data_IF_555135224866
#
_entry.id   IF_555135224866
#
_cell.length_a   1.000
_cell.length_b   1.000
_cell.length_c   1.000
_cell.angle_alpha   90.00
_cell.angle_beta   90.00
_cell.angle_gamma   90.00
#
_symmetry.space_group_name_H-M   'P 1'
#
loop_
_entity.id
_entity.type
_entity.pdbx_description
1 polymer ?
#
# COMPACT_ATOMS: atom_id res chain seq x y z
N UNK A 1 20.20 -34.09 0.33
CA UNK A 1 21.30 -33.04 -0.44
C UNK A 1 21.15 -31.68 0.37
N UNK A 2 22.31 -31.65 0.59
CA UNK A 2 22.45 -29.86 1.18
C UNK A 2 22.67 -28.65 0.31
N UNK A 3 21.50 -28.11 0.07
CA UNK A 3 21.73 -26.99 -0.35
C UNK A 3 21.95 -26.04 0.12
N UNK A 4 23.48 -25.72 -0.71
CA UNK A 4 24.39 -24.66 -0.41
C UNK A 4 23.71 -23.15 0.19
N UNK A 5 23.52 -22.70 0.80
CA UNK A 5 23.16 -20.82 1.37
C UNK A 5 23.56 -20.31 0.50
N UNK A 6 24.70 -20.33 0.38
CA UNK A 6 25.34 -19.10 -0.72
C UNK A 6 24.90 -19.43 -1.98
N UNK A 7 24.55 -20.96 -2.29
CA UNK A 7 24.10 -20.97 -3.80
C UNK A 7 22.42 -19.89 -3.84
N UNK A 8 21.51 -20.60 -3.24
CA UNK A 8 20.70 -20.15 -2.79
C UNK A 8 20.58 -18.38 -3.07
N UNK A 9 21.46 -17.77 -2.19
CA UNK A 9 21.96 -16.47 -1.99
C UNK A 9 22.16 -15.71 -3.38
N UNK A 10 23.20 -16.64 -3.85
CA UNK A 10 23.78 -16.03 -5.33
C UNK A 10 23.17 -16.44 -6.50
N UNK A 11 22.31 -17.07 -6.42
CA UNK A 11 20.37 -17.30 -7.22
C UNK A 11 19.26 -16.33 -7.33
N UNK A 12 19.17 -15.96 -6.18
CA UNK A 12 18.19 -14.68 -5.27
C UNK A 12 18.94 -14.08 -6.25
N UNK A 13 20.38 -13.42 -5.59
CA UNK A 13 21.15 -11.99 -6.31
C UNK A 13 21.12 -12.03 -7.87
N UNK A 14 21.30 -13.25 -8.22
CA UNK A 14 21.47 -13.16 -9.99
C UNK A 14 20.05 -12.65 -10.44
N UNK A 15 19.02 -14.09 -9.73
CA UNK A 15 17.80 -12.63 -10.26
C UNK A 15 17.30 -11.52 -10.48
N UNK A 16 17.73 -11.03 -9.12
CA UNK A 16 17.74 -9.81 -9.18
C UNK A 16 18.88 -8.53 -10.43
N UNK A 17 19.98 -9.12 -10.69
CA UNK A 17 20.95 -8.68 -11.51
C UNK A 17 20.13 -8.92 -12.88
N UNK A 18 19.10 -9.76 -13.21
CA UNK A 18 18.86 -10.11 -14.72
C UNK A 18 17.85 -9.61 -15.08
N UNK A 19 17.22 -8.44 -14.29
CA UNK A 19 16.10 -7.80 -14.33
C UNK A 19 16.81 -6.26 -15.15
N UNK A 20 16.69 -6.32 -16.29
CA UNK A 20 16.90 -5.45 -17.14
C UNK A 20 16.02 -4.80 -16.93
N UNK A 21 16.57 -3.11 -15.93
CA UNK A 21 15.36 -1.91 -15.56
C UNK A 21 16.07 -1.28 -16.80
N UNK A 22 14.79 -1.50 -17.89
CA UNK A 22 14.39 -0.49 -19.40
C UNK A 22 13.71 0.56 -18.15
N UNK A 23 14.94 1.68 -17.78
CA UNK A 23 14.89 3.15 -17.47
C UNK A 23 13.63 3.82 -18.49
N UNK A 24 12.47 3.18 -18.09
CA UNK A 24 11.46 4.47 -18.89
C UNK A 24 11.45 5.39 -18.34
N UNK A 25 12.20 6.76 -18.33
CA UNK A 25 12.00 8.36 -18.50
C UNK A 25 10.80 8.43 -17.58
N UNK A 26 10.83 8.57 -16.19
CA UNK A 26 9.49 8.24 -15.45
C UNK A 26 9.46 7.54 -14.66
N UNK A 27 10.16 7.21 -13.43
CA UNK A 27 10.63 6.10 -12.71
C UNK A 27 8.85 6.37 -11.93
N UNK A 28 7.52 5.66 -12.15
CA UNK A 28 7.01 5.67 -11.32
C UNK A 28 7.09 4.91 -10.19
N UNK A 29 6.65 5.21 -9.29
CA UNK A 29 6.62 3.97 -7.92
C UNK A 29 5.74 3.06 -7.62
N UNK A 30 4.22 3.62 -8.43
CA UNK A 30 3.16 2.67 -8.74
C UNK A 30 2.47 3.10 -10.25
N UNK A 31 2.09 2.56 -10.57
CA UNK A 31 0.86 2.97 -12.10
C UNK A 31 -0.19 2.07 -11.90
N UNK A 32 -1.60 2.86 -11.97
CA UNK A 32 -3.04 2.82 -12.09
C UNK A 32 -3.80 3.91 -12.76
N UNK A 33 -4.71 3.69 -13.30
CA UNK A 33 -5.48 4.59 -13.80
C UNK A 33 -6.43 5.09 -12.84
N UNK A 34 -6.97 4.42 -11.79
CA UNK A 34 -7.40 4.70 -10.79
C UNK A 34 -6.58 5.58 -9.96
N UNK A 35 -5.45 6.20 -9.80
CA UNK A 35 -4.47 6.67 -8.98
C UNK A 35 -5.11 8.39 -9.62
N UNK A 36 -5.62 8.48 -10.36
CA UNK A 36 -5.81 9.66 -11.09
C UNK A 36 -6.41 10.69 -9.77
N UNK A 37 -7.85 9.51 -9.46
CA UNK A 37 -8.71 9.72 -7.90
C UNK A 37 -7.85 10.36 -6.58
N UNK A 38 -8.14 11.44 -6.02
CA UNK A 38 -7.77 11.85 -4.43
C UNK A 38 -6.19 11.35 -4.65
N UNK A 39 -5.73 10.94 -3.23
CA UNK A 39 -4.52 10.51 -3.40
C UNK A 39 -4.04 9.40 -4.03
N UNK A 40 -4.56 9.05 -4.88
CA UNK A 40 -4.08 7.98 -5.64
C UNK A 40 -4.40 6.41 -4.78
N UNK A 41 -4.18 5.83 -5.13
CA UNK A 41 -4.33 4.25 -4.54
C UNK A 41 -3.61 4.13 -3.00
N UNK A 42 -4.25 3.83 -1.95
CA UNK A 42 -4.03 3.17 -0.75
C UNK A 42 -3.29 2.17 -1.00
N UNK A 43 -2.07 2.23 -0.22
CA UNK A 43 -1.34 1.21 -0.12
C UNK A 43 -1.46 0.11 1.19
N UNK A 44 -1.95 -1.41 0.33
CA UNK A 44 -2.18 -2.06 1.90
C UNK A 44 -0.79 -1.97 2.91
N UNK A 45 -1.26 -1.89 4.37
CA UNK A 45 -0.34 -1.74 5.31
C UNK A 45 -0.21 -3.54 5.79
N UNK A 46 0.70 -3.43 5.53
CA UNK A 46 1.62 -4.54 6.61
C UNK A 46 2.81 -5.53 5.81
N UNK A 47 3.58 -6.45 6.69
CA UNK A 47 4.43 -7.02 6.05
C UNK A 47 4.16 -7.96 5.06
N UNK A 48 5.55 -8.33 4.65
CA UNK A 48 5.65 -9.35 3.49
C UNK A 48 4.66 -10.70 3.79
N UNK A 49 4.74 -10.89 5.25
CA UNK A 49 4.02 -12.07 6.32
C UNK A 49 2.31 -12.20 5.88
N UNK A 50 1.88 -10.55 6.52
CA UNK A 50 0.65 -10.30 6.91
C UNK A 50 0.08 -10.45 5.31
N UNK A 51 0.89 -9.74 4.46
CA UNK A 51 0.29 -9.66 2.42
C UNK A 51 0.00 -10.99 2.14
N UNK A 52 1.20 -12.05 2.75
CA UNK A 52 1.19 -13.66 1.90
C UNK A 52 -0.87 -13.71 2.63
N UNK A 53 -0.98 -13.39 3.34
CA UNK A 53 -2.06 -14.22 4.42
C UNK A 53 -3.92 -12.70 3.70
N UNK A 54 -3.94 -12.57 2.62
CA UNK A 54 -4.78 -11.50 2.14
C UNK A 54 -4.57 -9.91 3.27
N UNK A 55 -3.50 -9.78 3.93
CA UNK A 55 -3.59 -8.56 4.12
C UNK A 55 -4.13 -8.26 5.49
N UNK A 56 -4.46 -9.94 6.20
CA UNK A 56 -4.32 -9.36 7.38
C UNK A 56 -3.32 -9.01 8.41
N UNK A 57 -4.21 -8.84 9.81
CA UNK A 57 -3.24 -8.61 10.78
C UNK A 57 -3.37 -7.87 12.11
N UNK A 58 -4.96 -7.37 12.37
CA UNK A 58 -5.46 -6.98 13.58
C UNK A 58 -5.19 -7.82 14.31
N UNK A 59 -5.75 -9.06 14.61
CA UNK A 59 -5.84 -9.90 15.54
C UNK A 59 -4.29 -11.00 15.71
N UNK A 60 -3.45 -10.60 14.44
CA UNK A 60 -2.37 -11.51 14.44
C UNK A 60 -1.18 -11.38 15.59
N UNK A 61 -1.17 -12.03 16.66
CA UNK A 61 -0.23 -12.26 17.12
C UNK A 61 1.03 -13.71 16.94
N UNK A 62 1.84 -13.42 16.15
CA UNK A 62 3.15 -14.18 16.28
C UNK A 62 4.25 -12.97 16.83
N UNK A 63 5.46 -14.21 17.42
CA UNK A 63 6.59 -13.88 18.08
C UNK A 63 7.79 -13.58 17.46
N UNK A 64 7.66 -14.30 15.97
CA UNK A 64 8.78 -13.94 15.43
C UNK A 64 8.69 -12.91 13.63
N UNK A 65 7.55 -11.82 13.91
CA UNK A 65 7.14 -11.02 13.02
C UNK A 65 7.06 -9.90 13.74
N UNK A 66 7.30 -8.67 12.89
CA UNK A 66 7.17 -7.51 13.88
C UNK A 66 5.32 -7.71 13.23
N UNK A 67 4.35 -7.39 13.66
CA UNK A 67 2.87 -6.84 13.14
C UNK A 67 2.74 -5.34 13.32
N UNK A 68 2.89 -4.68 12.64
CA UNK A 68 2.76 -3.06 12.33
C UNK A 68 1.58 -2.85 12.28
N UNK A 69 0.34 -3.45 11.97
CA UNK A 69 -1.31 -3.18 11.50
C UNK A 69 -1.54 -2.93 12.37
N UNK A 70 -1.42 -3.57 13.83
CA UNK A 70 -2.16 -3.03 15.36
C UNK A 70 -0.98 -2.82 16.22
N UNK A 71 -1.07 -1.97 16.99
CA UNK A 71 0.00 -1.62 17.59
C UNK A 71 0.63 -2.07 19.08
N UNK A 72 -0.69 -2.86 19.15
CA UNK A 72 -1.06 -3.69 20.72
C UNK A 72 -0.26 -5.37 19.77
N UNK A 73 -0.06 -5.32 18.99
CA UNK A 73 0.51 -7.13 18.39
C UNK A 73 1.99 -6.64 18.42
N UNK A 74 2.93 -5.13 18.59
CA UNK A 74 4.09 -5.82 18.96
C UNK A 74 4.41 -6.00 20.17
N UNK A 75 3.84 -6.22 21.30
CA UNK A 75 4.14 -7.14 22.42
C UNK A 75 4.53 -8.88 22.24
N UNK A 76 3.91 -9.15 21.14
CA UNK A 76 3.80 -10.23 21.06
C UNK A 76 5.14 -11.02 20.37
N UNK A 77 6.04 -11.14 20.88
CA UNK A 77 7.75 -11.29 21.16
C UNK A 77 7.98 -12.25 22.83
N UNK A 78 8.87 -12.93 21.59
CA UNK A 78 10.15 -13.44 22.97
C UNK A 78 10.72 -11.84 23.86
N UNK A 79 11.45 -12.52 25.07
CA UNK A 79 11.68 -11.14 25.85
C UNK A 79 12.85 -10.92 25.20
N UNK A 80 13.27 -9.74 25.22
CA UNK A 80 15.08 -9.25 24.73
C UNK A 80 14.94 -9.21 23.63
N UNK A 81 13.48 -9.53 22.75
CA UNK A 81 14.10 -9.79 21.20
C UNK A 81 14.29 -8.70 20.04
N UNK A 82 15.19 -8.14 19.56
CA UNK A 82 15.56 -7.36 18.42
C UNK A 82 14.94 -7.55 17.35
N UNK A 83 13.86 -6.64 16.57
CA UNK A 83 13.46 -7.20 15.19
C UNK A 83 13.87 -6.51 14.08
N UNK A 84 13.69 -6.65 13.45
CA UNK A 84 13.60 -5.67 12.03
C UNK A 84 12.80 -6.32 10.46
N UNK A 85 12.59 -5.60 10.03
CA UNK A 85 11.73 -6.14 8.82
C UNK A 85 11.93 -5.46 8.03
N UNK A 86 11.98 -5.90 6.96
CA UNK A 86 12.18 -5.13 5.56
C UNK A 86 11.81 -6.14 4.08
N UNK A 87 10.59 -4.92 3.27
CA UNK A 87 9.58 -5.98 2.50
C UNK A 87 10.50 -4.71 1.23
N UNK A 88 9.97 -5.73 -0.08
CA UNK A 88 10.30 -5.02 -1.30
C UNK A 88 8.81 -5.82 -2.18
N UNK A 89 8.42 -5.06 -3.31
CA UNK A 89 7.34 -5.47 -3.81
C UNK A 89 7.17 -5.27 -5.43
N UNK A 90 7.11 -6.19 -6.44
CA UNK A 90 7.16 -5.69 -7.58
C UNK A 90 5.75 -5.79 -8.29
N UNK A 91 4.93 -4.54 -8.70
CA UNK A 91 3.59 -4.79 -9.38
C UNK A 91 3.70 -5.21 -11.24
N UNK A 92 3.52 -6.56 -11.49
CA UNK A 92 3.05 -6.14 -12.94
C UNK A 92 1.43 -5.95 -13.15
N UNK A 93 1.34 -5.10 -13.83
CA UNK A 93 -0.68 -4.95 -14.06
C UNK A 93 -0.53 -4.95 -15.50
N UNK A 94 -2.10 -5.30 -16.05
CA UNK A 94 -2.21 -5.20 -17.17
C UNK A 94 -3.69 -4.56 -17.23
N UNK A 95 -3.59 -3.32 -17.94
CA UNK A 95 -5.54 -2.62 -18.08
C UNK A 95 -6.01 -2.97 -19.45
N UNK A 96 -7.76 -3.46 -19.33
CA UNK A 96 -7.87 -3.82 -20.33
C UNK A 96 -9.64 -2.30 -20.07
N UNK A 97 -9.53 -2.12 -21.42
CA UNK A 97 -10.89 -1.22 -21.68
C UNK A 97 -11.32 -1.50 -22.85
N UNK A 98 -12.83 -1.74 -22.67
CA UNK A 98 -13.53 -1.96 -24.11
C UNK A 98 -14.52 -0.89 -24.14
N UNK A 99 -14.10 -0.02 -24.98
CA UNK A 99 -15.48 1.47 -25.55
C UNK A 99 -15.69 1.31 -27.24
N UNK A 100 -16.83 1.69 -28.00
CA UNK A 100 -17.12 1.88 -28.97
C UNK A 100 -16.22 2.16 -30.01
N UNK A 101 -14.93 3.09 -29.58
CA UNK A 101 -14.23 2.88 -30.44
C UNK A 101 -13.07 1.53 -30.67
N UNK A 102 -13.13 0.74 -29.58
CA UNK A 102 -12.62 -0.73 -29.85
C UNK A 102 -11.90 -0.65 -28.39
N UNK A 103 -11.05 -1.83 -28.33
CA UNK A 103 -10.40 -2.98 -27.37
C UNK A 103 -9.04 -2.10 -26.63
N UNK A 104 -8.98 -1.60 -25.62
CA UNK A 104 -7.23 -0.91 -25.93
C UNK A 104 -6.84 -1.69 -24.23
N UNK A 105 -5.55 -2.28 -24.62
CA UNK A 105 -4.97 -2.51 -23.87
C UNK A 105 -3.41 -2.23 -23.16
N UNK A 106 -2.81 -2.52 -22.08
CA UNK A 106 -1.84 -1.59 -21.89
C UNK A 106 -1.35 -2.77 -20.53
N UNK A 107 0.28 -2.55 -20.49
CA UNK A 107 0.80 -3.19 -19.42
C UNK A 107 1.78 -2.25 -18.41
N UNK A 108 2.06 -2.27 -17.03
CA UNK A 108 2.94 -1.35 -16.84
C UNK A 108 4.11 -2.57 -15.61
N UNK A 109 5.01 -2.30 -15.33
CA UNK A 109 5.67 -2.82 -14.60
C UNK A 109 6.52 -1.92 -13.15
N UNK A 110 6.00 -1.75 -12.08
CA UNK A 110 6.84 -1.20 -10.79
C UNK A 110 7.25 -1.94 -9.77
N UNK A 111 8.68 -1.11 -9.49
CA UNK A 111 9.07 -1.77 -8.39
C UNK A 111 8.98 -0.57 -6.63
N UNK A 112 8.85 -1.30 -5.80
CA UNK A 112 8.68 -0.30 -4.68
C UNK A 112 9.24 -1.01 -3.33
N UNK A 113 9.85 -0.18 -2.37
CA UNK A 113 9.57 -0.43 -1.21
C UNK A 113 8.79 -0.82 -0.24
N UNK A 114 8.08 -1.96 0.25
CA UNK A 114 6.80 -1.52 1.12
C UNK A 114 7.20 -1.60 2.46
N UNK A 115 8.20 -1.98 2.93
CA UNK A 115 7.95 -1.42 4.37
C UNK A 115 9.59 -1.75 5.16
N UNK A 116 9.62 -0.62 6.20
CA UNK A 116 11.10 -1.08 6.93
C UNK A 116 10.89 -0.49 8.10
N UNK A 117 10.88 -1.42 9.22
CA UNK A 117 10.26 -1.38 10.43
C UNK A 117 11.41 -2.28 11.34
N UNK A 118 11.73 -1.31 12.42
CA UNK A 118 12.24 -1.82 13.45
C UNK A 118 11.50 -2.02 14.76
N UNK A 119 12.21 -2.81 15.43
CA UNK A 119 11.07 -3.42 17.06
C UNK A 119 12.21 -3.74 18.19
N UNK A 120 11.85 -2.78 19.54
CA UNK A 120 12.87 -3.02 20.49
C UNK A 120 12.01 -3.59 21.55
N UNK A 121 12.41 -4.27 22.30
CA UNK A 121 11.75 -4.60 24.01
C UNK A 121 12.08 -2.99 24.80
N UNK A 122 11.17 -3.05 25.46
CA UNK A 122 11.30 -2.23 26.45
C UNK A 122 11.40 -2.64 27.85
N UNK A 123 10.30 -4.13 28.17
CA UNK A 123 9.85 -4.29 29.26
C UNK A 123 9.43 -5.71 28.84
N UNK A 124 9.74 -6.85 29.78
CA UNK A 124 9.31 -8.03 29.49
C UNK A 124 7.90 -8.04 29.27
N UNK A 125 6.55 -7.03 29.05
CA UNK A 125 5.61 -7.54 28.84
C UNK A 125 5.13 -5.84 27.71
N UNK A 126 6.38 -5.38 27.44
CA UNK A 126 6.18 -4.09 26.49
C UNK A 126 7.48 -4.36 25.92
N UNK A 127 6.81 -3.04 24.47
CA UNK A 127 8.14 -3.20 23.43
C UNK A 127 7.42 -1.66 22.90
N UNK A 128 8.18 -1.02 21.36
CA UNK A 128 8.33 -0.20 20.59
C UNK A 128 8.79 -0.48 19.36
N UNK A 129 7.98 -0.17 18.67
CA UNK A 129 8.40 -0.10 17.05
C UNK A 129 8.68 1.60 16.59
N UNK A 130 9.16 1.31 15.78
CA UNK A 130 9.58 2.34 14.74
C UNK A 130 9.55 2.08 12.97
N UNK A 131 9.07 2.84 11.93
CA UNK A 131 9.02 2.20 10.70
C UNK A 131 8.28 3.53 9.76
N UNK A 132 8.62 3.10 8.70
CA UNK A 132 8.48 3.88 7.19
C UNK A 132 8.02 2.80 6.20
N UNK A 133 6.67 3.48 5.98
CA UNK A 133 6.24 2.83 4.54
C UNK A 133 4.87 3.39 3.65
N UNK A 134 4.48 3.11 2.13
CA UNK A 134 4.17 3.66 1.65
C UNK A 134 2.90 4.47 2.00
N UNK A 135 1.85 4.88 2.32
CA UNK A 135 0.67 5.22 2.51
C UNK A 135 -0.21 5.08 1.26
N UNK A 136 0.10 5.88 0.46
CA UNK A 136 -0.60 6.08 -0.94
C UNK A 136 0.33 6.56 -1.98
N UNK A 137 0.39 5.93 -3.66
CA UNK A 137 0.88 6.22 -4.60
C UNK A 137 0.04 6.70 -5.80
N UNK A 138 0.25 7.77 -6.60
CA UNK A 138 -0.15 8.14 -7.50
C UNK A 138 1.15 8.02 -8.95
N UNK A 139 0.82 7.34 -9.88
CA UNK A 139 1.43 6.85 -11.08
C UNK A 139 0.10 6.72 -12.36
N UNK A 140 0.34 7.67 -13.56
CA UNK A 140 -0.38 7.11 -14.43
C UNK A 140 -0.36 7.89 -15.58
N UNK A 141 0.06 7.50 -17.03
CA UNK A 141 0.14 8.67 -18.33
C UNK A 141 -0.46 8.18 -18.72
N UNK A 142 -1.64 9.20 -19.58
CA UNK A 142 -2.61 8.73 -20.28
C UNK A 142 -2.04 9.76 -21.90
N UNK A 143 -2.21 9.07 -22.86
CA UNK A 143 -2.66 10.40 -24.32
C UNK A 143 -3.60 9.70 -25.18
N UNK A 144 -4.22 11.15 -25.42
CA UNK A 144 -5.45 10.81 -26.40
C UNK A 144 -5.53 11.68 -27.56
N UNK A 145 -6.06 11.69 -28.23
CA UNK A 145 -5.92 12.45 -29.61
C UNK A 145 -7.80 13.34 -29.78
N UNK A 146 -7.46 14.45 -29.67
CA UNK A 146 -8.92 15.16 -30.56
C UNK A 146 -9.30 13.99 -31.67
N UNK A 147 -11.19 14.13 -31.73
CA UNK A 147 -11.11 12.90 -32.68
C UNK A 147 -12.57 13.94 -33.04
N UNK A 148 -12.69 15.10 -32.69
CA UNK A 148 -13.92 16.36 -33.53
C UNK A 148 -13.38 16.69 -34.75
N UNK A 149 -14.00 16.41 -35.82
CA UNK A 149 -13.46 17.17 -37.21
C UNK A 149 -13.61 18.50 -37.16
N UNK A 150 -14.45 19.22 -36.64
CA UNK A 150 -14.71 20.36 -36.21
C UNK A 150 -13.30 21.22 -35.81
N UNK A 151 -13.14 20.78 -34.42
CA UNK A 151 -11.88 21.06 -34.24
C UNK A 151 -10.49 21.03 -34.51
N UNK A 152 -10.35 19.54 -35.10
CA UNK A 152 -9.48 19.19 -36.34
C UNK A 152 -9.22 20.39 -37.33
N UNK A 153 -9.98 20.50 -37.90
CA UNK A 153 -10.12 21.46 -39.19
C UNK A 153 -9.68 22.78 -38.49
N UNK A 154 -9.72 23.38 -37.43
CA UNK A 154 -8.97 24.74 -36.97
C UNK A 154 -7.88 24.93 -36.36
N UNK A 155 -7.94 23.46 -35.66
CA UNK A 155 -6.39 23.50 -34.70
C UNK A 155 -5.36 22.62 -35.05
N UNK A 156 -5.33 21.76 -36.48
CA UNK A 156 -4.36 20.62 -36.95
C UNK A 156 -5.38 19.76 -35.62
N UNK A 157 -4.52 18.39 -35.59
CA UNK A 157 -4.55 17.31 -34.70
C UNK A 157 -4.04 17.61 -33.00
N UNK A 158 -5.05 17.73 -32.23
CA UNK A 158 -4.74 17.74 -30.66
C UNK A 158 -4.57 16.58 -29.81
N UNK A 159 -3.03 16.78 -29.12
CA UNK A 159 -2.92 15.94 -27.98
C UNK A 159 -3.20 16.37 -26.95
N UNK A 160 -3.85 15.48 -25.81
CA UNK A 160 -3.91 15.84 -24.31
C UNK A 160 -3.08 14.26 -23.75
N UNK A 161 -2.51 14.89 -22.99
CA UNK A 161 -1.35 13.95 -22.40
C UNK A 161 -1.94 14.25 -20.71
N UNK A 162 -1.91 13.71 -20.12
CA UNK A 162 -2.11 13.57 -18.75
C UNK A 162 -1.49 12.79 -17.73
N UNK A 163 -0.67 13.13 -17.14
CA UNK A 163 0.22 12.40 -16.07
C UNK A 163 -0.16 12.52 -14.66
N UNK A 164 0.54 11.78 -14.00
CA UNK A 164 0.49 12.08 -12.15
C UNK A 164 1.91 11.18 -11.91
N UNK A 165 2.57 11.78 -10.76
CA UNK A 165 3.27 10.83 -10.00
C UNK A 165 3.57 11.44 -8.50
N UNK A 166 3.74 10.91 -7.62
CA UNK A 166 4.74 10.97 -6.57
C UNK A 166 3.04 9.85 -5.68
N UNK A 167 3.21 10.93 -4.09
CA UNK A 167 2.66 9.59 -3.05
C UNK A 167 3.03 10.79 -1.90
N UNK A 168 2.25 9.72 -1.13
CA UNK A 168 2.28 9.70 0.42
C UNK A 168 3.12 8.73 1.45
N UNK A 169 3.83 8.73 1.97
CA UNK A 169 4.49 8.08 2.91
C UNK A 169 3.86 8.67 4.43
N UNK A 170 3.94 7.26 5.14
CA UNK A 170 3.61 7.50 6.88
C UNK A 170 5.21 6.97 7.57
N UNK A 171 5.71 7.96 8.19
CA UNK A 171 6.57 7.09 9.52
C UNK A 171 5.83 7.03 10.86
N UNK A 172 6.37 6.61 11.77
CA UNK A 172 5.75 5.72 12.74
C UNK A 172 6.47 5.54 13.75
N UNK A 173 5.74 5.38 14.81
CA UNK A 173 6.71 5.38 16.04
C UNK A 173 5.62 4.79 16.67
N UNK A 174 5.31 3.68 17.96
CA UNK A 174 4.28 2.84 18.39
C UNK A 174 5.03 2.14 19.44
N UNK A 175 3.98 2.30 20.35
CA UNK A 175 4.26 1.47 21.82
C UNK A 175 3.31 0.44 22.37
N UNK A 176 3.12 -0.73 23.14
CA UNK A 176 2.59 -1.24 23.30
C UNK A 176 2.75 -1.93 24.48
N UNK A 177 2.08 -2.08 25.52
CA UNK A 177 2.24 -3.33 26.60
C UNK A 177 0.96 -4.35 26.85
N UNK A 178 1.18 -5.43 27.70
CA UNK A 178 0.65 -6.92 27.88
C UNK A 178 0.65 -6.46 29.43
N UNK A 179 -1.25 -6.71 29.29
CA UNK A 179 -1.84 -6.94 30.83
C UNK A 179 -2.24 -7.89 30.92
N UNK A 180 -2.40 -8.99 32.81
CA UNK A 180 -2.66 -9.89 32.72
C UNK A 180 -2.35 -10.92 31.73
N UNK A 181 -1.12 -11.25 30.89
CA UNK A 181 -0.98 -11.96 30.21
C UNK A 181 -1.92 -12.47 29.26
N UNK A 182 -3.06 -11.29 28.80
CA UNK A 182 -3.98 -11.74 27.95
C UNK A 182 -4.43 -10.28 26.91
N UNK A 183 -4.39 -9.36 27.79
CA UNK A 183 -4.81 -8.16 27.22
C UNK A 183 -3.59 -6.56 26.64
N UNK A 184 -3.62 -7.31 25.39
CA UNK A 184 -2.80 -6.01 25.24
C UNK A 184 -3.26 -4.90 24.68
N UNK A 185 -2.63 -3.88 24.60
CA UNK A 185 -2.92 -1.98 24.38
C UNK A 185 -1.43 -1.91 23.69
N UNK A 186 -1.67 -0.89 22.16
CA UNK A 186 -0.61 -0.12 21.74
C UNK A 186 -1.49 1.25 21.32
N UNK A 187 -0.53 1.79 21.33
CA UNK A 187 -0.60 3.48 20.07
C UNK A 187 0.21 3.68 20.02
N UNK A 188 0.34 4.14 18.78
CA UNK A 188 1.06 4.54 17.60
C UNK A 188 0.94 6.26 17.39
N UNK A 189 1.75 7.00 16.74
CA UNK A 189 1.79 8.19 16.37
C UNK A 189 2.27 7.68 14.86
N UNK A 190 1.58 8.49 13.96
CA UNK A 190 1.93 8.61 12.46
C UNK A 190 2.04 9.89 11.85
N UNK A 191 2.86 9.95 11.35
CA UNK A 191 3.41 11.65 10.50
C UNK A 191 3.09 11.42 9.18
N UNK A 192 2.23 11.27 8.53
CA UNK A 192 2.02 11.66 7.44
C UNK A 192 2.99 12.93 6.26
N UNK A 193 3.75 12.34 5.26
CA UNK A 193 4.13 13.67 4.26
C UNK A 193 4.36 12.89 2.95
N UNK A 194 4.62 13.78 1.78
CA UNK A 194 4.89 13.26 0.27
C UNK A 194 4.32 14.29 -0.47
N UNK A 195 4.43 14.23 -1.75
CA UNK A 195 4.25 15.41 -2.66
C UNK A 195 3.35 14.26 -3.85
N UNK A 196 2.58 14.84 -4.58
CA UNK A 196 1.90 14.57 -5.60
C UNK A 196 1.95 15.25 -6.54
N UNK A 197 2.42 15.37 -7.52
CA UNK A 197 2.18 16.12 -9.06
C UNK A 197 1.28 15.37 -10.10
N UNK A 198 0.32 16.54 -10.63
CA UNK A 198 -0.62 16.04 -11.71
C UNK A 198 -0.53 16.78 -12.90
N UNK A 199 -0.33 16.67 -13.97
CA UNK A 199 -0.23 17.61 -15.10
C UNK A 199 -1.03 17.31 -16.25
N UNK A 200 -1.60 17.93 -16.78
CA UNK A 200 -2.39 17.78 -18.43
C UNK A 200 -1.58 18.58 -19.20
N UNK A 201 -1.33 18.07 -20.49
CA UNK A 201 -0.88 18.81 -21.07
C UNK A 201 -1.73 18.91 -22.52
N UNK A 202 -1.50 19.94 -23.18
CA UNK A 202 -2.78 20.23 -24.66
C UNK A 202 -1.97 20.42 -25.65
N UNK A 203 -1.27 20.11 -26.71
CA UNK A 203 -0.19 19.95 -27.53
C UNK A 203 -1.05 20.14 -28.64
N UNK A 204 -0.74 21.17 -29.72
CA UNK A 204 -1.54 21.47 -30.96
C UNK A 204 -0.37 20.88 -32.37
N UNK A 205 -0.64 20.59 -33.28
CA UNK A 205 -0.06 20.33 -34.44
C UNK A 205 0.21 21.81 -35.32
N UNK A 206 -0.72 22.67 -35.30
CA UNK A 206 -0.61 23.79 -35.65
C UNK A 206 0.19 24.90 -35.41
N UNK A 207 1.25 25.15 -35.18
CA UNK A 207 2.12 26.00 -34.69
C UNK A 207 1.41 27.38 -34.24
N UNK A 208 0.65 28.03 -35.20
CA UNK A 208 0.01 28.94 -34.65
C UNK A 208 -0.52 28.54 -32.86
N UNK A 209 -1.27 27.65 -32.88
CA UNK A 209 -1.76 27.50 -31.41
C UNK A 209 -0.20 27.15 -30.20
N UNK A 210 -0.78 27.83 -29.01
CA UNK A 210 0.43 27.58 -27.96
C UNK A 210 -0.35 26.08 -27.38
N UNK A 211 0.86 25.71 -26.73
CA UNK A 211 0.50 24.26 -26.09
C UNK A 211 0.20 24.64 -25.14
N UNK A 212 -0.82 23.95 -24.30
CA UNK A 212 -1.34 24.23 -22.90
C UNK A 212 -0.67 23.42 -21.83
N UNK A 213 0.10 24.13 -20.50
CA UNK A 213 0.61 23.11 -19.72
C UNK A 213 -0.39 23.22 -18.36
N UNK A 214 -1.13 22.59 -17.99
CA UNK A 214 -1.86 22.89 -16.90
C UNK A 214 -1.91 21.49 -15.42
N UNK A 215 -1.70 21.95 -14.30
CA UNK A 215 -1.69 20.83 -13.28
C UNK A 215 -1.18 21.47 -11.88
N UNK A 216 -1.30 20.79 -11.13
CA UNK A 216 -0.89 21.01 -9.86
C UNK A 216 0.10 20.28 -8.80
N UNK A 217 1.07 20.96 -8.06
CA UNK A 217 2.23 19.79 -7.34
C UNK A 217 1.27 20.16 -5.94
N UNK A 218 0.87 19.20 -5.09
CA UNK A 218 0.80 18.78 -3.93
C UNK A 218 1.50 18.83 -3.10
N UNK A 219 2.09 19.32 -2.09
CA UNK A 219 2.97 19.08 -0.63
C UNK A 219 1.63 18.82 0.37
N UNK A 220 2.19 17.41 0.98
CA UNK A 220 1.02 16.99 2.14
C UNK A 220 2.42 16.68 3.17
N UNK A 221 1.31 17.09 4.79
CA UNK A 221 1.54 16.58 5.60
C UNK A 221 0.91 16.88 6.87
N UNK A 222 0.93 15.53 7.68
CA UNK A 222 -0.07 15.38 8.90
C UNK A 222 0.30 14.56 9.61
N UNK A 223 -0.54 15.00 10.92
CA UNK A 223 -0.38 14.08 12.45
C UNK A 223 -1.53 13.54 12.65
N UNK A 224 -1.69 12.14 13.17
CA UNK A 224 -2.54 11.11 13.29
C UNK A 224 -1.84 10.11 14.55
N UNK A 225 -2.60 10.20 15.79
CA UNK A 225 -2.81 8.33 16.45
C UNK A 225 -3.62 7.46 15.68
N UNK A 226 -3.06 6.20 16.10
CA UNK A 226 -3.83 4.66 15.52
C UNK A 226 -3.52 4.09 17.24
N UNK A 227 -4.72 3.59 17.30
CA UNK A 227 -4.48 3.07 19.08
C UNK A 227 -5.18 1.34 18.52
N UNK A 228 -4.88 0.45 19.10
CA UNK A 228 -4.52 -1.14 19.06
C UNK A 228 -5.24 -1.60 20.46
N UNK A 229 -6.05 -2.82 20.51
CA UNK A 229 -6.43 -3.70 21.56
C UNK A 229 -6.03 -5.01 20.89
N UNK A 230 -5.14 -6.10 21.55
CA UNK A 230 -5.80 -7.24 21.33
C UNK A 230 -5.94 -7.90 22.57
N UNK A 231 -7.09 -9.00 22.70
CA UNK A 231 -7.47 -9.85 23.91
C UNK A 231 -7.07 -11.61 23.14
N UNK A 232 -5.75 -12.29 23.81
CA UNK A 232 -5.74 -13.49 23.66
C UNK A 232 -6.61 -14.59 24.82
N UNK A 233 -7.26 -15.33 24.24
CA UNK A 233 -7.81 -16.67 25.02
C UNK A 233 -7.16 -18.25 25.10
N UNK A 234 -6.61 -18.60 25.73
CA UNK A 234 -6.69 -20.36 25.36
C UNK A 234 -7.93 -21.08 25.54
N UNK A 235 -8.17 -21.61 24.92
CA UNK A 235 -8.83 -22.70 24.45
C UNK A 235 -9.05 -24.24 24.73
N UNK A 236 -7.23 -23.85 25.00
CA UNK A 236 -7.01 -25.55 25.73
C UNK A 236 -5.52 -25.42 25.50
N UNK A 237 -4.83 -26.64 25.68
CA UNK A 237 -3.32 -26.85 25.77
C UNK A 237 -2.62 -25.60 24.55
N UNK A 238 -3.50 -25.84 23.07
CA UNK A 238 -2.70 -25.42 22.46
C UNK A 238 -3.26 -24.36 21.25
N UNK A 239 -4.72 -24.26 21.39
CA UNK A 239 -5.74 -23.65 21.11
C UNK A 239 -5.56 -22.05 21.69
N UNK A 240 -5.81 -21.34 20.89
CA UNK A 240 -6.00 -19.83 21.21
C UNK A 240 -6.71 -18.98 20.13
N UNK A 241 -7.05 -18.14 20.85
CA UNK A 241 -8.68 -17.34 20.03
C UNK A 241 -8.01 -15.91 20.57
N UNK A 242 -7.58 -15.17 19.61
CA UNK A 242 -7.47 -13.98 19.56
C UNK A 242 -8.36 -12.99 18.94
N UNK A 243 -8.50 -11.92 19.33
CA UNK A 243 -9.63 -11.10 19.35
C UNK A 243 -8.98 -9.36 19.29
N UNK A 244 -9.14 -8.73 18.14
CA UNK A 244 -8.21 -7.76 17.55
C UNK A 244 -9.24 -6.35 17.28
N UNK A 245 -8.85 -5.12 17.72
CA UNK A 245 -9.43 -4.42 17.01
C UNK A 245 -7.91 -2.85 17.07
N UNK A 246 -8.73 -2.07 16.21
CA UNK A 246 -7.53 -1.12 15.83
C UNK A 246 -8.83 -0.07 15.61
N UNK A 247 -7.90 1.56 15.89
CA UNK A 247 -9.03 2.54 15.45
C UNK A 247 -7.86 3.62 15.22
N UNK A 248 -7.70 4.52 14.28
CA UNK A 248 -6.89 5.28 13.22
C UNK A 248 -7.78 6.65 12.97
N UNK A 249 -7.18 7.59 13.65
CA UNK A 249 -8.07 8.87 13.77
C UNK A 249 -7.85 9.55 12.83
N UNK A 250 -8.79 10.20 12.28
CA UNK A 250 -8.54 10.75 11.42
C UNK A 250 -7.72 12.19 11.35
N UNK A 251 -7.37 13.27 10.40
CA UNK A 251 -6.81 14.00 10.32
C UNK A 251 -6.64 14.75 8.91
N UNK A 252 -6.49 16.30 9.59
CA UNK A 252 -6.85 17.12 8.70
C UNK A 252 -5.05 17.65 8.12
N UNK A 253 -5.21 17.44 6.53
CA UNK A 253 -3.82 17.71 6.00
C UNK A 253 -3.30 19.12 6.23
N UNK A 254 -2.18 19.20 6.42
CA UNK A 254 -1.60 20.79 5.91
C UNK A 254 -0.32 20.75 5.01
N UNK A 255 0.09 21.68 4.66
CA UNK A 255 1.19 21.92 3.03
C UNK A 255 0.50 23.29 2.39
N UNK A 256 0.96 23.02 1.19
CA UNK A 256 0.35 23.46 0.07
C UNK A 256 0.06 22.91 -1.28
N UNK A 257 -0.39 23.29 -2.23
CA UNK A 257 -1.10 23.44 -3.25
C UNK A 257 -0.58 24.53 -4.50
N UNK A 258 0.51 24.07 -5.02
CA UNK A 258 0.27 24.83 -6.21
C UNK A 258 -0.39 24.60 -7.56
N UNK A 259 -0.80 25.41 -7.79
CA UNK A 259 -2.03 25.25 -9.41
C UNK A 259 -1.31 26.07 -9.98
N UNK A 260 -1.08 25.83 -11.34
CA UNK A 260 -0.18 26.40 -12.44
C UNK A 260 -1.34 26.02 -13.88
N UNK A 261 -1.10 27.23 -14.96
CA UNK A 261 -1.59 26.99 -16.11
C UNK A 261 -0.53 27.77 -17.08
N UNK A 262 0.38 27.20 -18.02
CA UNK A 262 0.72 27.63 -18.46
C UNK A 262 0.65 27.44 -19.91
N UNK A 263 0.93 28.80 -21.39
CA UNK A 263 0.89 28.81 -22.34
C UNK A 263 2.10 29.34 -22.79
N UNK A 264 2.40 28.11 -23.66
CA UNK A 264 4.10 27.90 -24.41
C UNK A 264 3.93 27.17 -25.55
N UNK A 265 4.84 28.42 -26.47
CA UNK A 265 5.14 28.47 -27.83
C UNK A 265 6.69 29.12 -28.00
N UNK A 266 7.06 27.72 -28.76
CA UNK A 266 8.73 27.38 -29.25
C UNK A 266 9.26 27.99 -27.64
N UNK A 267 9.90 28.91 -27.68
CA UNK A 267 10.90 29.22 -26.28
C UNK A 267 10.17 30.17 -25.61
N UNK A 268 8.98 31.06 -25.74
CA UNK A 268 8.27 31.89 -24.49
C UNK A 268 7.03 30.97 -24.36
N UNK A 269 6.93 31.32 -22.85
CA UNK A 269 5.89 30.32 -21.95
C UNK A 269 5.29 31.46 -20.84
N UNK A 270 3.97 31.62 -21.51
CA UNK A 270 3.32 32.85 -20.42
C UNK A 270 2.59 32.76 -19.87
N UNK A 271 3.03 32.76 -18.02
CA UNK A 271 1.80 32.60 -16.94
C UNK A 271 0.55 32.49 -17.01
N UNK A 272 -0.57 31.84 -17.56
CA UNK A 272 -2.29 32.08 -17.78
C UNK A 272 -2.80 32.12 -16.25
N UNK A 273 -2.15 31.42 -15.06
CA UNK A 273 -2.87 31.22 -14.07
C UNK A 273 -0.96 30.29 -12.83
N UNK A 274 -1.05 31.34 -11.87
CA UNK A 274 -0.16 30.63 -11.24
C UNK A 274 -0.74 31.30 -9.67
N UNK A 275 -1.33 29.64 -8.68
CA UNK A 275 -1.85 30.19 -7.58
C UNK A 275 -1.37 29.01 -6.42
N UNK A 276 -0.74 29.82 -4.96
CA UNK A 276 -0.60 28.80 -4.15
C UNK A 276 -1.61 28.89 -3.23
N UNK A 277 -2.32 27.49 -2.73
CA UNK A 277 -3.41 27.20 -1.68
C UNK A 277 -2.44 27.01 -0.50
N UNK A 278 -2.56 27.23 0.46
CA UNK A 278 -2.02 27.08 1.99
C UNK A 278 -2.99 26.02 2.53
N UNK A 279 -2.90 24.96 2.72
CA UNK A 279 -3.67 23.46 2.93
C UNK A 279 -4.03 23.51 4.87
N UNK A 280 -3.08 24.40 5.32
CA UNK A 280 -2.73 24.45 7.00
C UNK A 280 -4.31 25.24 7.72
N UNK A 281 -4.77 24.31 8.32
CA UNK A 281 -5.74 25.07 9.14
C UNK A 281 -7.08 25.22 8.45
N UNK A 282 -6.78 24.91 7.00
CA UNK A 282 -7.88 24.98 6.36
C UNK A 282 -9.27 24.21 6.32
N UNK A 283 -9.31 23.19 6.70
CA UNK A 283 -9.56 22.01 6.98
C UNK A 283 -10.10 21.25 5.77
N UNK A 284 -9.75 21.83 4.20
CA UNK A 284 -10.19 21.93 3.24
C UNK A 284 -9.55 20.13 2.83
N UNK A 285 -8.79 19.85 3.48
CA UNK A 285 -8.02 18.14 2.86
C UNK A 285 -8.08 17.30 4.50
N UNK A 286 -8.31 15.64 4.21
CA UNK A 286 -8.43 15.46 5.53
C UNK A 286 -8.51 13.88 5.00
N UNK A 287 -7.51 13.10 5.90
CA UNK A 287 -7.30 11.80 5.91
C UNK A 287 -8.42 11.01 6.85
N UNK A 288 -9.32 10.39 6.33
CA UNK A 288 -10.37 9.27 6.89
C UNK A 288 -10.20 8.73 8.29
N UNK A 289 -10.84 8.31 9.16
CA UNK A 289 -10.34 7.99 10.15
C UNK A 289 -10.88 6.10 9.96
N UNK A 290 -10.10 4.90 10.24
CA UNK A 290 -9.98 4.11 10.03
C UNK A 290 -10.47 3.47 11.34
N UNK A 291 -11.32 2.19 11.47
CA UNK A 291 -11.71 1.31 12.03
C UNK A 291 -11.62 -0.09 11.83
N UNK A 292 -10.68 -0.86 12.29
CA UNK A 292 -10.51 -2.41 11.90
C UNK A 292 -10.87 -2.96 13.05
N UNK A 293 -11.27 -4.06 13.15
CA UNK A 293 -11.58 -5.56 13.44
C UNK A 293 -11.19 -6.79 13.23
N UNK A 294 -10.65 -8.05 14.30
CA UNK A 294 -9.87 -9.11 13.57
C UNK A 294 -10.63 -10.08 14.73
N UNK A 295 -9.96 -11.39 13.83
CA UNK A 295 -9.96 -12.60 14.66
C UNK A 295 -9.57 -13.16 14.00
N UNK A 296 -8.37 -14.31 15.23
CA UNK A 296 -7.66 -14.96 14.87
C UNK A 296 -7.96 -16.51 15.63
N UNK A 297 -7.63 -17.39 15.30
CA UNK A 297 -8.06 -18.92 15.73
C UNK A 297 -6.12 -19.33 15.37
N UNK A 298 -5.42 -20.14 16.31
CA UNK A 298 -4.23 -20.08 16.15
C UNK A 298 -3.95 -21.92 16.97
N UNK A 299 -3.40 -23.03 16.84
CA UNK A 299 -3.07 -23.88 16.96
C UNK A 299 -1.83 -24.30 17.61
N UNK A 300 -1.00 -23.47 18.18
CA UNK A 300 0.83 -23.06 18.92
C UNK A 300 1.24 -22.51 17.73
N UNK A 301 1.99 -23.20 17.14
CA UNK A 301 2.74 -22.82 15.73
C UNK A 301 2.60 -23.38 14.68
N UNK A 302 1.55 -24.47 14.58
CA UNK A 302 1.42 -25.25 13.06
C UNK A 302 0.62 -24.78 12.09
N UNK A 303 -0.70 -23.92 12.88
CA UNK A 303 -1.39 -23.44 11.96
C UNK A 303 -1.98 -22.09 12.52
N UNK A 304 -2.85 -21.15 11.86
CA UNK A 304 -3.71 -20.25 12.25
C UNK A 304 -5.00 -19.83 10.89
N UNK A 305 -6.11 -19.63 11.20
CA UNK A 305 -6.84 -18.91 10.74
C UNK A 305 -7.09 -17.52 11.37
N UNK A 306 -7.51 -16.46 10.37
CA UNK A 306 -7.92 -14.85 10.15
C UNK A 306 -8.50 -14.50 9.96
N UNK A 307 -9.18 -13.82 10.12
CA UNK A 307 -10.74 -12.35 9.23
C UNK A 307 -10.25 -11.04 10.00
N UNK A 308 -10.36 -10.40 8.76
CA UNK A 308 -10.20 -9.19 9.26
C UNK A 308 -11.22 -8.25 8.46
N UNK A 309 -11.74 -7.33 9.00
CA UNK A 309 -12.94 -6.11 8.45
C UNK A 309 -12.78 -4.85 8.86
N UNK A 310 -11.94 -3.87 7.34
CA UNK A 310 -11.61 -2.52 8.24
C UNK A 310 -12.11 -1.83 6.99
N UNK A 311 -12.66 -0.68 7.96
CA UNK A 311 -13.65 0.31 7.56
C UNK A 311 -13.37 1.74 7.65
N UNK A 312 -13.09 2.64 6.92
CA UNK A 312 -12.51 3.80 6.72
C UNK A 312 -13.61 5.26 5.80
N UNK A 313 -13.79 6.19 6.60
CA UNK A 313 -14.85 7.02 6.03
C UNK A 313 -13.81 8.02 5.84
N UNK A 314 -14.08 8.35 3.86
CA UNK A 314 -13.52 9.66 3.49
C UNK A 314 -14.31 10.68 2.77
N UNK A 315 -15.93 10.65 3.26
CA UNK A 315 -16.76 10.95 3.12
C UNK A 315 -16.51 13.01 2.71
N UNK A 316 -15.75 13.08 4.05
CA UNK A 316 -15.54 14.53 4.26
C UNK A 316 -13.95 14.58 4.37
N UNK A 317 -13.34 14.08 2.90
CA UNK A 317 -11.94 13.92 2.92
C UNK A 317 -11.65 15.40 2.16
N UNK A 318 -12.98 16.01 1.55
CA UNK A 318 -12.15 17.13 0.42
C UNK A 318 -11.42 17.18 -0.95
N UNK A 319 -11.00 16.04 -1.05
CA UNK A 319 -10.28 15.32 -2.61
C UNK A 319 -11.41 15.98 -3.49
N UNK A 320 -12.41 15.09 -3.32
CA UNK A 320 -13.37 15.34 -4.31
C UNK A 320 -13.75 17.06 -4.64
N UNK A 321 -13.58 17.82 -4.12
CA UNK A 321 -14.35 18.99 -4.22
C UNK A 321 -13.32 20.37 -4.40
N UNK A 322 -11.90 19.75 -4.12
CA UNK A 322 -11.02 20.76 -4.17
C UNK A 322 -10.54 21.07 -5.72
N UNK A 323 -10.57 21.80 -5.98
CA UNK A 323 -10.49 22.23 -7.42
C UNK A 323 -9.02 21.98 -7.86
N UNK A 324 -7.97 22.36 -7.32
CA UNK A 324 -6.79 21.51 -7.53
C UNK A 324 -5.99 20.00 -7.71
N UNK A 325 -7.06 19.49 -7.34
CA UNK A 325 -7.26 18.28 -8.02
C UNK A 325 -8.09 17.71 -8.93
N UNK A 326 -8.62 18.65 -9.64
CA UNK A 326 -9.09 18.29 -11.13
C UNK A 326 -8.14 18.51 -12.21
N UNK A 327 -8.01 17.71 -12.86
CA UNK A 327 -7.11 17.42 -14.19
C UNK A 327 -8.41 18.02 -15.10
N UNK A 328 -8.05 19.45 -15.63
CA UNK A 328 -8.86 20.09 -16.69
C UNK A 328 -8.77 19.18 -18.20
N UNK A 329 -9.62 18.73 -18.67
CA UNK A 329 -10.39 17.66 -19.27
C UNK A 329 -11.01 16.50 -19.22
N UNK A 330 -10.38 16.08 -17.90
CA UNK A 330 -11.03 14.76 -17.44
C UNK A 330 -12.82 14.71 -17.22
N UNK A 331 -13.48 14.03 -18.11
CA UNK A 331 -15.37 14.08 -17.69
C UNK A 331 -15.41 13.19 -16.54
N UNK A 332 -14.29 12.87 -15.96
CA UNK A 332 -14.95 11.99 -14.61
C UNK A 332 -14.96 12.61 -13.70
N UNK A 333 -15.80 13.09 -12.97
CA UNK A 333 -16.37 13.01 -11.82
C UNK A 333 -16.16 11.82 -10.72
N UNK A 334 -15.41 12.10 -9.53
CA UNK A 334 -15.21 11.36 -8.59
C UNK A 334 -15.72 11.83 -7.32
N UNK A 335 -16.58 10.50 -6.46
CA UNK A 335 -16.61 11.32 -4.92
C UNK A 335 -16.11 10.14 -4.12
N UNK A 336 -15.61 10.68 -2.83
CA UNK A 336 -15.43 10.13 -2.02
C UNK A 336 -16.17 9.96 -0.94
N UNK A 337 -16.12 8.36 -0.71
CA UNK A 337 -16.99 7.47 0.21
C UNK A 337 -16.30 6.47 1.18
N UNK A 338 -16.99 5.71 1.68
CA UNK A 338 -16.51 4.69 2.70
C UNK A 338 -15.79 3.85 2.22
N UNK A 339 -14.87 3.43 2.66
CA UNK A 339 -13.81 2.08 2.02
C UNK A 339 -14.25 1.13 2.94
N UNK A 340 -13.99 0.01 2.45
CA UNK A 340 -14.34 -1.24 3.14
C UNK A 340 -13.56 -2.34 2.72
N UNK A 341 -12.93 -3.20 3.36
CA UNK A 341 -11.90 -4.42 3.42
C UNK A 341 -13.00 -5.74 4.03
N UNK A 342 -12.53 -6.65 3.91
CA UNK A 342 -12.82 -7.89 3.93
C UNK A 342 -11.36 -8.62 3.77
N UNK A 343 -10.62 -9.46 4.76
CA UNK A 343 -9.88 -10.10 4.36
C UNK A 343 -9.69 -11.55 5.41
N UNK A 344 -9.43 -12.64 4.85
CA UNK A 344 -8.81 -14.11 4.96
C UNK A 344 -7.78 -14.41 5.24
N UNK A 345 -6.85 -15.36 5.53
CA UNK A 345 -5.57 -15.55 5.90
C UNK A 345 -5.55 -16.83 6.87
N UNK A 346 -4.73 -17.85 6.13
CA UNK A 346 -4.70 -19.28 6.30
C UNK A 346 -2.82 -19.15 6.80
N UNK A 347 -2.40 -19.98 7.88
CA UNK A 347 -1.30 -20.08 7.55
C UNK A 347 -0.61 -21.91 8.19
N UNK A 348 0.08 -22.67 7.40
CA UNK A 348 0.53 -23.59 7.97
C UNK A 348 1.45 -23.90 7.95
N UNK A 349 2.78 -24.74 9.00
CA UNK A 349 3.76 -25.03 8.92
C UNK A 349 3.88 -26.54 9.57
N UNK A 350 4.16 -27.71 8.62
CA UNK A 350 4.04 -28.81 9.06
C UNK A 350 4.76 -29.30 10.69
N UNK A 351 6.01 -28.85 10.21
CA UNK A 351 6.73 -29.44 11.57
C UNK A 351 8.23 -28.34 11.64
N UNK A 352 8.20 -27.02 12.70
CA UNK A 352 9.14 -26.35 12.50
C UNK A 352 10.45 -26.72 12.92
N UNK A 353 10.43 -27.35 14.12
CA UNK A 353 11.75 -28.26 14.95
C UNK A 353 12.59 -29.27 14.22
N UNK A 354 11.78 -29.78 12.51
CA UNK A 354 12.05 -30.71 11.94
C UNK A 354 13.45 -31.03 11.80
N UNK A 355 14.51 -31.57 12.14
CA UNK A 355 15.89 -31.34 11.91
C UNK A 355 16.28 -32.23 10.59
N UNK A 356 15.52 -33.02 10.38
CA UNK A 356 15.66 -34.27 8.60
C UNK A 356 15.13 -33.34 7.74
N UNK A 357 13.80 -32.87 7.59
CA UNK A 357 13.47 -32.37 6.25
C UNK A 357 13.19 -30.89 6.21
N UNK A 358 13.99 -29.95 5.66
CA UNK A 358 13.92 -28.75 5.59
C UNK A 358 12.71 -27.99 5.55
N UNK A 359 12.02 -28.74 4.23
CA UNK A 359 10.29 -28.12 4.19
C UNK A 359 8.98 -28.14 5.15
N UNK A 360 9.19 -29.25 5.23
CA UNK A 360 8.37 -29.19 6.48
C UNK A 360 8.51 -27.56 7.91
N UNK A 361 9.81 -27.24 7.76
CA UNK A 361 10.09 -26.08 8.28
C UNK A 361 9.35 -24.51 8.21
N UNK A 362 9.09 -24.84 6.68
CA UNK A 362 8.48 -23.28 5.58
C UNK A 362 7.20 -23.39 6.15
N UNK A 363 6.62 -22.03 6.76
CA UNK A 363 5.19 -22.05 6.83
C UNK A 363 4.71 -21.63 5.12
N UNK A 364 3.17 -22.23 4.66
CA UNK A 364 2.75 -21.84 3.82
C UNK A 364 1.64 -21.11 4.08
N UNK A 365 1.57 -20.11 3.31
CA UNK A 365 0.24 -19.19 3.57
C UNK A 365 -0.68 -19.16 1.93
N UNK A 366 -1.74 -18.60 2.29
CA UNK A 366 -2.66 -18.48 1.38
C UNK A 366 -3.71 -17.56 2.03
N UNK A 367 -4.61 -16.55 0.81
CA UNK A 367 -5.24 -15.75 1.99
C UNK A 367 -6.32 -15.32 0.42
N UNK A 368 -7.10 -14.58 1.23
CA UNK A 368 -8.63 -14.16 0.07
C UNK A 368 -8.81 -12.17 0.58
N UNK A 369 -9.18 -11.19 -0.69
CA UNK A 369 -9.68 -10.47 -0.01
C UNK A 369 -10.20 -9.56 -0.73
N UNK A 370 -10.92 -8.73 -0.39
CA UNK A 370 -12.15 -7.91 -0.96
C UNK A 370 -12.01 -6.36 -0.57
N UNK A 371 -11.68 -5.44 -1.21
CA UNK A 371 -11.49 -4.21 -1.27
C UNK A 371 -12.33 -3.31 -1.68
N UNK A 372 -12.94 -2.30 -0.92
CA UNK A 372 -13.64 -1.46 -2.09
C UNK A 372 -12.91 0.18 -1.88
N UNK A 373 -12.90 0.86 -2.66
CA UNK A 373 -12.00 1.73 -2.83
C UNK A 373 -12.83 2.80 -2.01
N UNK A 374 -12.01 3.94 -1.80
CA UNK A 374 -12.65 5.15 -1.09
C UNK A 374 -13.05 6.14 -1.61
N UNK A 375 -13.29 5.88 -3.03
CA UNK A 375 -13.98 6.51 -3.90
C UNK A 375 -15.05 5.80 -4.52
N UNK A 376 -15.74 6.63 -5.08
CA UNK A 376 -17.03 6.13 -6.52
C UNK A 376 -16.67 6.74 -7.43
N UNK A 377 -16.40 6.58 -8.60
CA UNK A 377 -17.25 7.76 -10.46
C UNK A 377 -18.22 7.50 -10.60
N UNK A 378 -18.52 9.20 -11.10
CA UNK A 378 -19.65 9.33 -11.89
C UNK A 378 -20.86 9.41 -10.62
N UNK A 379 -21.68 10.35 -11.10
CA UNK A 379 -23.09 10.79 -10.38
C UNK A 379 -23.63 9.60 -10.38
N UNK A 380 -24.22 8.43 -11.09
CA UNK A 380 -24.38 7.15 -10.48
C UNK A 380 -23.81 6.24 -9.69
N UNK A 381 -22.72 7.18 -8.58
CA UNK A 381 -22.12 6.42 -7.73
C UNK A 381 -21.67 4.94 -7.97
N UNK A 382 -20.99 4.75 -9.00
CA UNK A 382 -20.38 3.56 -9.80
C UNK A 382 -18.91 3.00 -8.88
N UNK A 383 -19.02 2.13 -7.77
CA UNK A 383 -18.22 1.92 -6.95
C UNK A 383 -16.83 1.13 -8.09
N UNK A 384 -15.44 1.40 -7.25
CA UNK A 384 -14.40 0.50 -8.14
C UNK A 384 -14.25 -0.01 -6.84
N UNK A 385 -13.92 -1.55 -7.05
CA UNK A 385 -13.59 -2.99 -5.99
C UNK A 385 -12.51 -3.23 -6.68
N UNK A 386 -11.61 -4.39 -5.56
CA UNK A 386 -10.68 -5.00 -6.06
C UNK A 386 -10.77 -6.49 -5.01
N UNK A 387 -10.52 -7.43 -5.74
CA UNK A 387 -10.64 -8.86 -5.48
C UNK A 387 -9.62 -9.83 -5.38
N UNK A 388 -8.54 -10.55 -4.87
CA UNK A 388 -7.71 -10.87 -5.09
C UNK A 388 -7.25 -12.34 -4.05
N UNK A 389 -6.30 -13.24 -4.39
CA UNK A 389 -6.00 -13.90 -3.57
C UNK A 389 -4.55 -13.74 -3.31
N UNK A 390 -4.18 -14.18 -2.56
CA UNK A 390 -2.32 -14.21 -2.13
C UNK A 390 -1.94 -15.63 -1.78
N UNK A 391 -0.77 -15.71 -2.26
CA UNK A 391 0.24 -17.04 -1.72
C UNK A 391 1.31 -16.60 -1.26
N UNK A 392 1.78 -17.19 -0.57
CA UNK A 392 3.04 -16.92 0.04
C UNK A 392 4.13 -18.07 0.77
N UNK A 393 5.20 -18.18 1.14
CA UNK A 393 6.07 -18.99 1.52
C UNK A 393 7.04 -18.09 2.55
N UNK A 394 7.24 -18.46 4.02
CA UNK A 394 8.62 -18.39 4.58
C UNK A 394 9.24 -19.38 4.94
N UNK A 395 10.56 -18.78 4.33
CA UNK A 395 11.93 -19.83 4.59
C UNK A 395 12.39 -19.38 5.49
N UNK A 396 13.08 -20.42 6.97
CA UNK A 396 13.35 -19.77 7.71
C UNK A 396 15.47 -19.96 7.41
N UNK A 397 15.73 -18.53 7.68
CA UNK A 397 17.23 -18.59 7.40
C UNK A 397 17.77 -18.24 8.33
N UNK A 398 18.97 -19.13 8.89
CA UNK A 398 20.42 -18.80 10.01
C UNK A 398 18.98 -19.58 11.34
N UNK A 399 20.10 -19.65 11.86
CA UNK A 399 19.83 -19.50 13.50
C UNK A 399 18.61 -18.63 14.02
N UNK A 400 17.75 -19.17 14.74
CA UNK A 400 16.70 -18.02 15.52
C UNK A 400 15.63 -18.02 14.41
N UNK A 401 14.54 -17.45 14.53
CA UNK A 401 13.84 -16.89 13.99
C UNK A 401 13.47 -16.32 12.65
N UNK A 402 14.54 -16.11 12.06
CA UNK A 402 14.60 -15.17 10.77
C UNK A 402 14.58 -16.18 9.73
N UNK A 403 13.55 -14.97 8.66
CA UNK A 403 12.74 -15.63 7.71
C UNK A 403 13.06 -14.82 6.32
N UNK A 404 13.00 -15.20 5.17
CA UNK A 404 12.82 -14.73 4.34
C UNK A 404 11.37 -15.00 3.36
N UNK A 405 10.30 -14.11 3.33
CA UNK A 405 9.03 -14.16 2.83
C UNK A 405 8.76 -14.13 1.38
N UNK A 406 8.53 -14.96 0.40
CA UNK A 406 8.40 -14.26 -0.81
C UNK A 406 6.84 -14.56 -1.35
N UNK A 407 6.33 -13.74 -1.79
CA UNK A 407 4.57 -14.35 -1.46
C UNK A 407 4.08 -13.46 -3.60
N UNK A 408 2.74 -14.08 -3.58
CA UNK A 408 2.19 -13.48 -4.70
C UNK A 408 0.69 -13.28 -4.15
N UNK A 409 0.54 -12.04 -5.53
CA UNK A 409 -1.03 -11.58 -5.26
C UNK A 409 -1.52 -11.48 -6.37
N UNK A 410 -2.34 -11.97 -6.70
CA UNK A 410 -3.14 -12.38 -7.98
C UNK A 410 -4.68 -11.60 -7.87
N UNK A 411 -4.64 -10.71 -8.37
CA UNK A 411 -5.96 -9.80 -8.50
C UNK A 411 -6.89 -9.16 -9.48
N UNK A 412 -8.14 -8.74 -9.70
CA UNK A 412 -8.35 -7.75 -10.47
C UNK A 412 -9.33 -6.35 -9.79
N UNK A 413 -9.03 -5.60 -10.36
CA UNK A 413 -9.31 -4.01 -9.58
C UNK A 413 -10.06 -3.48 -10.93
N UNK A 414 -11.43 -2.87 -10.87
CA UNK A 414 -12.41 -2.03 -11.27
C UNK A 414 -13.95 -2.65 -11.04
N UNK A 415 -14.99 -2.10 -11.65
CA UNK A 415 -16.05 -2.19 -11.35
C UNK A 415 -16.47 -3.89 -12.52
N UNK A 416 -16.76 -4.50 -11.56
CA UNK A 416 -17.20 -5.52 -12.29
C UNK A 416 -18.39 -6.61 -13.12
N UNK A 417 -18.91 -5.06 -13.09
CA UNK A 417 -20.59 -4.84 -13.75
C UNK A 417 -20.48 -4.34 -14.97
N UNK A 418 -19.64 -3.08 -14.96
CA UNK A 418 -19.30 -2.20 -16.38
C UNK A 418 -18.30 -2.34 -16.60
N UNK A 419 -18.27 -3.10 -18.20
CA UNK A 419 -17.07 -3.24 -18.80
C UNK A 419 -16.33 -1.59 -19.90
N UNK A 420 -17.45 -0.66 -19.74
CA UNK A 420 -16.90 0.46 -20.58
C UNK A 420 -15.33 0.94 -19.64
N UNK A 421 -15.69 0.95 -17.86
CA UNK A 421 -14.42 0.82 -17.03
C UNK A 421 -13.26 0.00 -17.70
N UNK A 422 -11.89 1.01 -17.03
CA UNK A 422 -10.91 0.28 -17.22
C UNK A 422 -10.90 -0.76 -16.04
N UNK A 423 -10.69 -1.94 -16.62
CA UNK A 423 -10.31 -3.83 -15.83
C UNK A 423 -8.80 -3.56 -15.27
N UNK A 424 -8.42 -3.42 -14.45
CA UNK A 424 -6.79 -3.68 -13.58
C UNK A 424 -6.68 -4.99 -13.60
N UNK A 425 -5.97 -5.71 -13.95
CA UNK A 425 -5.41 -7.15 -13.26
C UNK A 425 -3.77 -7.21 -13.00
N UNK A 426 -3.56 -7.43 -11.85
CA UNK A 426 -2.29 -7.55 -11.14
C UNK A 426 -1.60 -8.63 -11.24
N UNK A 427 -0.52 -9.11 -11.13
CA UNK A 427 0.16 -9.67 -10.49
C UNK A 427 1.28 -9.42 -9.90
N UNK A 428 0.84 -9.20 -8.47
CA UNK A 428 2.49 -8.85 -7.66
C UNK A 428 3.17 -9.59 -6.95
N UNK A 429 4.41 -9.38 -7.55
CA UNK A 429 5.65 -10.35 -6.28
C UNK A 429 5.86 -8.94 -5.41
N UNK A 430 6.02 -10.18 -4.02
CA UNK A 430 6.71 -9.39 -2.93
C UNK A 430 7.65 -10.31 -2.22
N UNK A 431 8.47 -9.63 -1.57
CA UNK A 431 10.13 -10.19 -1.01
C UNK A 431 9.98 -9.37 0.86
N UNK A 432 10.31 -10.50 1.42
CA UNK A 432 9.77 -9.70 2.95
C UNK A 432 11.29 -10.23 3.90
N UNK A 433 12.13 -10.27 4.30
CA UNK A 433 12.95 -10.25 5.59
C UNK A 433 12.71 -10.10 6.35
N UNK A 434 12.32 -11.15 7.60
CA UNK A 434 12.45 -10.66 8.93
C UNK A 434 13.42 -11.06 9.72
N UNK A 435 14.18 -10.02 10.75
CA UNK A 435 14.93 -10.54 11.51
C UNK A 435 14.93 -10.40 12.80
N UNK A 436 15.04 -11.67 13.47
CA UNK A 436 15.02 -11.08 15.15
C UNK A 436 16.62 -12.51 15.68
N UNK A 437 16.93 -11.39 16.71
CA UNK A 437 17.66 -11.68 17.88
C UNK A 437 17.45 -11.44 18.99
N UNK A 438 18.15 -11.82 19.90
CA UNK A 438 17.96 -11.63 21.29
C UNK A 438 19.19 -11.20 21.89
N UNK A 439 19.09 -9.77 21.78
CA UNK A 439 20.30 -8.45 22.68
C UNK A 439 19.92 -8.40 24.45
N UNK A 440 20.79 -8.08 24.59
CA UNK A 440 20.78 -7.47 25.55
C UNK A 440 21.19 -8.83 26.99
N UNK A 441 21.61 -10.07 26.08
CA UNK A 441 21.76 -11.33 27.04
C UNK A 441 23.38 -10.45 28.05
N UNK A 442 23.59 -10.95 28.91
CA UNK A 442 24.81 -10.88 29.38
C UNK A 442 25.52 -11.79 28.81
N UNK A 443 26.99 -12.04 28.32
CA UNK A 443 27.33 -13.25 28.28
C UNK A 443 28.22 -13.88 29.66
N UNK A 444 27.80 -14.66 30.00
CA UNK A 444 28.59 -15.41 30.99
C UNK A 444 29.71 -16.37 30.17
N UNK A 445 31.01 -16.00 30.63
CA UNK A 445 32.08 -16.62 30.23
C UNK A 445 32.08 -17.65 31.47
N UNK A 446 32.46 -18.84 30.90
CA UNK A 446 32.48 -20.19 31.83
C UNK A 446 33.85 -20.12 31.78
#
# INVERSE_FOLDING_TARGET
MKVNCKVLLLAVLAFFLCIDATAQSGAHNAYSPYSVYGVGDIFKEGSAYTRSMGGVGIATRNRRIINFTNPAAVTARDSLSFMADFGVIENNKIFNQTTDAGKFKSANNTFNISDFVLSFPIWRSSAFMVGITPFSDVGYDFTSHETDPDIIGKTGNVTYQSYGQGGVYQFFVGAGATFWKRLSVGAEFIYYFGTIDKVSNTVYTDESYRAINSGYTMQLRGTTGKFGLQYEQKLGSDLSLTLGATYRLSTNMGGYANVYRFATASEVSDTLIFRTDTLRNSGKLRFGDELGVGISLSSGENWSVEFDYLRSDWRKSGFDSYQGTMVEGSSSTFRSTVSQSFRAGFEYTPNRNDIRYYMKKVSYRGGLYFDRQYYCLDPSGRNVDAIGITLGMTFPVFKGNNGITVGLDFGRKGNFKDRSMVGEHYATIFVGMNLHDIWFQKTMYK
#
